data_IF_079270685217
#
_entry.id   IF_079270685217
#
_cell.length_a   1.000
_cell.length_b   1.000
_cell.length_c   1.000
_cell.angle_alpha   90.00
_cell.angle_beta   90.00
_cell.angle_gamma   90.00
#
_symmetry.space_group_name_H-M   'P 1'
#
loop_
_entity.id
_entity.type
_entity.pdbx_description
1 polymer ?
#
# COMPACT_ATOMS: atom_id res chain seq x y z
N UNK A 1 7.29 73.71 -0.02
CA UNK A 1 7.36 72.36 -0.71
C UNK A 1 7.26 71.08 0.08
N UNK A 2 6.04 70.82 0.33
CA UNK A 2 5.56 69.07 0.41
C UNK A 2 6.42 67.85 1.31
N UNK A 3 6.19 67.91 2.35
CA UNK A 3 6.30 67.00 3.62
C UNK A 3 5.20 66.21 3.10
N UNK A 4 4.36 66.65 2.72
CA UNK A 4 3.02 65.59 2.80
C UNK A 4 3.04 64.33 2.26
N UNK A 5 3.61 64.44 0.98
CA UNK A 5 3.78 63.56 -0.23
C UNK A 5 4.18 62.57 0.38
N UNK A 6 5.31 62.55 1.19
CA UNK A 6 6.37 61.69 1.14
C UNK A 6 6.24 60.37 1.93
N UNK A 7 4.97 60.92 2.65
CA UNK A 7 4.09 59.93 3.64
C UNK A 7 3.91 58.93 3.25
N UNK A 8 2.53 59.44 2.22
CA UNK A 8 1.42 58.54 1.21
C UNK A 8 1.84 57.62 0.89
N UNK A 9 3.26 58.31 -0.07
CA UNK A 9 3.64 57.06 -0.87
C UNK A 9 4.46 56.08 0.00
N UNK A 10 4.96 56.36 0.86
CA UNK A 10 5.73 54.77 2.02
C UNK A 10 4.24 53.69 2.44
N UNK A 11 3.31 54.26 2.86
CA UNK A 11 1.67 53.92 2.79
C UNK A 11 1.46 52.89 2.04
N UNK A 12 2.06 53.19 0.71
CA UNK A 12 1.20 52.52 -0.38
C UNK A 12 1.87 51.52 -0.93
N UNK A 13 3.05 51.70 -0.27
CA UNK A 13 4.27 50.50 -0.71
C UNK A 13 4.22 49.13 0.54
N UNK A 14 4.01 49.70 1.74
CA UNK A 14 3.48 49.02 3.06
C UNK A 14 2.19 47.90 2.79
N UNK A 15 1.18 48.28 1.95
CA UNK A 15 -0.07 47.66 1.79
C UNK A 15 0.10 46.64 0.42
N UNK A 16 1.48 46.43 -0.41
CA UNK A 16 1.91 46.08 -1.44
C UNK A 16 2.39 44.75 -0.77
N UNK A 17 2.36 44.14 0.10
CA UNK A 17 3.42 43.33 0.73
C UNK A 17 2.65 42.81 1.87
N UNK A 18 1.58 42.68 1.76
CA UNK A 18 0.24 41.85 2.40
C UNK A 18 0.26 40.37 1.91
N UNK A 19 1.62 39.72 1.96
CA UNK A 19 1.70 38.45 1.99
C UNK A 19 0.53 37.83 2.15
N UNK A 20 -0.27 37.14 1.72
CA UNK A 20 -1.63 36.29 1.45
C UNK A 20 -1.31 35.29 2.71
N UNK A 21 -1.77 35.15 3.70
CA UNK A 21 -0.97 34.11 4.90
C UNK A 21 -1.53 32.92 4.43
N UNK A 22 -0.15 32.52 3.41
CA UNK A 22 0.13 31.21 3.28
C UNK A 22 -0.47 29.85 4.43
N UNK A 23 -1.59 29.69 4.46
CA UNK A 23 -1.72 28.00 5.06
C UNK A 23 -1.27 26.91 4.73
N UNK A 24 -0.93 26.26 5.39
CA UNK A 24 -0.28 24.74 5.45
C UNK A 24 -1.45 24.05 4.86
N UNK A 25 -1.08 23.52 3.65
CA UNK A 25 -2.48 22.24 3.05
C UNK A 25 -1.62 20.42 4.00
N UNK A 26 -2.89 20.29 4.74
CA UNK A 26 -3.10 19.62 5.65
C UNK A 26 -3.18 18.34 4.73
N UNK A 27 -2.46 17.18 5.40
CA UNK A 27 -2.86 16.12 4.43
C UNK A 27 -2.30 14.98 5.75
N UNK A 28 -3.84 14.02 5.70
CA UNK A 28 -4.15 12.77 6.75
C UNK A 28 -2.93 11.96 6.12
N UNK A 29 -2.18 11.37 6.58
CA UNK A 29 -1.64 10.10 6.60
C UNK A 29 -1.86 9.15 7.10
N UNK A 30 -2.42 8.07 6.53
CA UNK A 30 -3.43 7.17 7.90
C UNK A 30 -2.34 5.13 7.63
N UNK A 31 -2.37 5.05 8.62
CA UNK A 31 -1.98 3.45 8.26
C UNK A 31 -2.08 3.08 9.93
N UNK A 32 -1.27 1.83 10.31
CA UNK A 32 -0.67 0.72 11.28
C UNK A 32 0.62 1.74 11.45
N UNK A 33 0.92 2.91 12.52
CA UNK A 33 1.84 3.15 13.05
C UNK A 33 2.62 2.13 14.58
N UNK A 34 1.54 1.21 14.96
CA UNK A 34 1.40 -0.10 15.69
C UNK A 34 0.93 -0.87 15.48
N UNK A 35 0.54 -1.84 16.11
CA UNK A 35 -0.01 -3.24 16.23
C UNK A 35 0.76 -4.59 14.97
N UNK A 36 0.36 -5.54 14.63
CA UNK A 36 1.12 -6.79 14.61
C UNK A 36 1.22 -6.76 12.83
N UNK A 37 1.42 -5.41 12.53
CA UNK A 37 1.24 -5.33 10.63
C UNK A 37 2.30 -3.53 10.66
N UNK A 38 2.88 -3.20 11.63
CA UNK A 38 3.77 -1.67 12.10
C UNK A 38 4.31 -1.65 10.54
N UNK A 39 5.17 -2.75 10.49
CA UNK A 39 5.98 -2.24 9.32
C UNK A 39 4.78 -2.07 8.05
N UNK A 40 4.04 -2.03 7.41
CA UNK A 40 3.43 -1.48 5.89
C UNK A 40 3.11 -0.01 6.84
N UNK A 41 2.98 0.39 8.37
CA UNK A 41 3.02 1.97 8.47
C UNK A 41 4.30 2.75 8.13
N UNK A 42 5.24 2.00 8.60
CA UNK A 42 6.99 2.58 8.71
C UNK A 42 7.20 2.89 6.95
N UNK A 43 6.87 1.62 6.37
CA UNK A 43 6.76 2.05 4.96
C UNK A 43 6.20 3.42 4.28
N UNK A 44 4.92 3.40 4.74
CA UNK A 44 3.97 4.33 3.85
C UNK A 44 4.71 5.69 5.00
N UNK A 45 4.88 5.88 5.80
CA UNK A 45 5.39 7.51 6.49
C UNK A 45 6.71 7.70 5.83
N UNK A 46 7.52 6.91 5.86
CA UNK A 46 8.98 7.30 5.36
C UNK A 46 8.88 7.31 3.59
N UNK A 47 7.90 6.93 2.92
CA UNK A 47 7.26 7.12 1.66
C UNK A 47 6.42 8.84 1.35
N UNK A 48 5.62 8.90 2.61
CA UNK A 48 4.83 9.85 2.21
C UNK A 48 5.69 11.10 2.72
N UNK A 49 6.76 11.03 3.96
CA UNK A 49 7.57 12.24 4.48
C UNK A 49 8.38 12.70 3.50
N UNK A 50 9.29 11.36 2.74
CA UNK A 50 9.89 12.09 1.52
C UNK A 50 9.53 12.31 0.45
N UNK A 51 8.67 11.92 -0.06
CA UNK A 51 7.45 12.81 -0.81
C UNK A 51 7.40 14.28 -0.86
N UNK A 52 6.50 14.49 0.74
CA UNK A 52 6.33 16.15 1.00
C UNK A 52 7.50 16.55 1.50
N UNK A 53 8.59 16.25 1.77
CA UNK A 53 9.70 16.98 1.97
C UNK A 53 10.35 17.61 0.54
N UNK A 54 10.36 16.46 -0.81
CA UNK A 54 10.74 17.04 -1.92
C UNK A 54 9.86 17.87 -2.41
N UNK A 55 8.56 17.91 -2.19
CA UNK A 55 7.61 18.83 -3.11
C UNK A 55 7.75 19.75 -2.56
N UNK A 56 7.78 20.09 -0.77
CA UNK A 56 8.67 21.48 -0.33
C UNK A 56 9.47 21.95 -0.62
N UNK A 57 10.67 21.07 -0.95
CA UNK A 57 11.47 22.04 -1.22
C UNK A 57 11.41 22.39 -2.89
N UNK A 58 10.40 22.09 -3.48
CA UNK A 58 10.73 22.60 -4.77
C UNK A 58 9.35 23.95 -4.77
N UNK A 59 8.92 24.18 -3.71
CA UNK A 59 8.35 25.47 -3.43
C UNK A 59 6.62 24.90 -3.42
N UNK A 60 6.53 23.60 -2.97
CA UNK A 60 4.96 23.18 -2.63
C UNK A 60 3.79 23.46 -3.57
N UNK A 61 2.73 23.77 -3.30
CA UNK A 61 1.50 23.81 -4.10
C UNK A 61 1.00 25.96 -4.83
N UNK A 62 1.52 25.93 -5.30
CA UNK A 62 1.17 27.19 -5.70
C UNK A 62 2.19 28.11 -4.30
N UNK A 63 3.33 28.08 -4.02
CA UNK A 63 3.59 28.68 -2.82
C UNK A 63 3.44 28.20 -1.71
N UNK A 64 2.24 27.81 -1.16
CA UNK A 64 1.67 26.78 0.16
C UNK A 64 2.60 25.33 -0.08
N UNK A 65 2.96 24.94 2.34
CA UNK A 65 3.44 24.02 2.07
C UNK A 65 2.19 22.95 2.60
N UNK A 66 2.72 22.08 1.79
CA UNK A 66 2.48 20.43 2.33
C UNK A 66 2.52 19.83 3.58
N UNK A 67 1.46 19.46 4.51
CA UNK A 67 1.92 19.23 6.18
C UNK A 67 1.53 17.73 6.53
N UNK A 68 1.99 16.79 6.82
CA UNK A 68 1.65 15.47 7.02
C UNK A 68 1.10 15.64 8.50
N UNK A 69 0.01 14.91 8.42
CA UNK A 69 -0.71 14.90 10.31
C UNK A 69 -1.03 13.59 10.22
N UNK A 70 -0.28 12.48 11.09
CA UNK A 70 -0.16 11.30 10.80
C UNK A 70 -1.46 10.97 12.07
N UNK A 71 -2.12 9.48 11.12
CA UNK A 71 -3.09 8.61 12.49
C UNK A 71 -2.35 7.66 12.32
N UNK A 72 -2.71 6.88 13.58
CA UNK A 72 -2.82 4.93 13.57
C UNK A 72 -4.04 5.02 13.72
N UNK A 73 -4.08 3.86 12.76
CA UNK A 73 -5.59 3.04 12.33
C UNK A 73 -4.95 1.68 12.94
N UNK A 74 -3.68 1.63 13.15
CA UNK A 74 -3.38 -0.02 13.39
C UNK A 74 -3.98 -1.31 12.66
N UNK A 75 -4.27 -1.27 11.52
CA UNK A 75 -4.93 -1.63 10.85
C UNK A 75 -6.13 -2.61 11.29
N UNK A 76 -6.59 -2.06 12.14
CA UNK A 76 -7.93 -2.03 13.16
C UNK A 76 -9.36 -1.76 12.55
N UNK A 77 -10.10 -2.29 12.12
CA UNK A 77 -11.00 -1.57 11.22
C UNK A 77 -11.99 -0.77 12.13
N UNK A 78 -12.06 -0.55 13.64
CA UNK A 78 -12.93 0.12 14.56
C UNK A 78 -12.11 1.14 14.68
N UNK A 79 -11.07 0.82 14.90
CA UNK A 79 -9.75 1.96 15.25
C UNK A 79 -9.80 2.81 13.68
N UNK A 80 -9.57 2.77 12.58
CA UNK A 80 -10.09 3.34 11.18
C UNK A 80 -11.02 4.16 11.00
N UNK A 81 -12.16 3.64 11.53
CA UNK A 81 -13.83 4.18 11.67
C UNK A 81 -13.54 5.63 12.78
N UNK A 82 -12.77 5.41 13.49
CA UNK A 82 -12.62 6.91 14.67
C UNK A 82 -11.54 7.49 14.13
N UNK A 83 -10.58 6.98 13.42
CA UNK A 83 -9.61 7.92 12.75
C UNK A 83 -10.03 8.88 11.74
N UNK A 84 -11.14 7.97 10.97
CA UNK A 84 -11.77 8.78 9.79
C UNK A 84 -12.54 9.74 10.37
N UNK A 85 -13.17 9.63 11.39
CA UNK A 85 -14.40 10.84 12.07
C UNK A 85 -13.41 11.99 12.37
N UNK A 86 -12.18 11.82 13.23
CA UNK A 86 -11.07 12.55 13.49
C UNK A 86 -10.50 13.15 12.70
N UNK A 87 -10.18 12.88 11.48
CA UNK A 87 -9.67 13.20 10.07
C UNK A 87 -10.87 14.68 9.18
N UNK A 88 -12.24 13.85 9.98
CA UNK A 88 -13.58 14.73 9.37
C UNK A 88 -13.66 16.09 10.61
N UNK A 89 -12.79 15.75 11.94
CA UNK A 89 -13.74 16.60 13.07
C UNK A 89 -12.07 17.69 12.51
N UNK A 90 -11.07 17.39 12.42
CA UNK A 90 -9.58 18.07 12.24
C UNK A 90 -9.89 18.76 10.92
N UNK A 91 -10.71 18.75 10.23
CA UNK A 91 -11.26 19.75 8.94
C UNK A 91 -9.99 19.53 7.32
N UNK A 92 -9.67 17.99 7.94
CA UNK A 92 -8.99 17.70 6.88
C UNK A 92 -9.12 17.40 5.39
N UNK A 93 -8.97 17.27 4.14
CA UNK A 93 -10.06 17.04 2.83
C UNK A 93 -9.31 16.57 2.57
N UNK A 94 -8.04 16.03 2.66
CA UNK A 94 -7.55 14.96 1.58
C UNK A 94 -6.72 13.70 2.68
N UNK A 95 -6.91 12.50 2.07
CA UNK A 95 -6.00 11.66 2.99
C UNK A 95 -5.18 10.89 1.76
N UNK A 96 -4.05 10.40 2.23
CA UNK A 96 -3.11 9.42 1.99
C UNK A 96 -3.17 8.32 2.85
N UNK A 97 -3.84 6.92 2.34
CA UNK A 97 -4.39 5.68 3.07
C UNK A 97 -5.83 5.56 2.92
N UNK A 98 -6.46 4.45 3.83
CA UNK A 98 -5.37 3.69 5.00
C UNK A 98 -4.80 2.50 4.24
N UNK A 99 -4.05 1.96 4.93
CA UNK A 99 -3.05 0.58 4.50
C UNK A 99 -4.03 -0.12 4.34
N UNK A 100 -4.44 -1.00 5.59
CA UNK A 100 -5.13 -2.53 5.36
C UNK A 100 -6.67 -2.62 4.79
N UNK A 101 -6.94 -3.60 3.30
CA UNK A 101 -8.41 -3.39 2.91
C UNK A 101 -9.46 -3.49 3.86
N UNK A 102 -9.45 -3.97 4.97
CA UNK A 102 -10.16 -4.43 6.46
C UNK A 102 -10.72 -2.96 6.61
N UNK A 103 -9.69 -2.17 6.91
CA UNK A 103 -9.68 -0.57 7.94
C UNK A 103 -10.13 0.24 6.80
N UNK A 104 -9.48 0.79 5.60
CA UNK A 104 -9.61 1.20 4.39
C UNK A 104 -11.14 1.42 4.31
N UNK A 105 -12.04 -0.04 3.78
CA UNK A 105 -13.13 0.03 3.72
C UNK A 105 -14.21 1.08 4.50
N UNK A 106 -14.03 0.72 5.80
CA UNK A 106 -15.33 1.65 6.42
C UNK A 106 -14.80 2.75 6.39
N UNK A 107 -13.73 3.14 6.46
CA UNK A 107 -12.89 4.44 6.41
C UNK A 107 -13.88 5.34 5.25
N UNK A 108 -13.37 4.59 4.12
CA UNK A 108 -13.83 5.16 2.92
C UNK A 108 -15.39 5.67 3.01
N UNK A 109 -16.32 5.09 3.62
CA UNK A 109 -17.72 5.56 3.59
C UNK A 109 -17.79 6.93 4.18
N UNK A 110 -16.92 6.89 5.18
CA UNK A 110 -16.84 8.25 5.84
C UNK A 110 -16.31 8.94 4.98
N UNK A 111 -15.53 9.06 4.38
CA UNK A 111 -15.02 10.31 3.33
C UNK A 111 -15.85 10.22 2.01
N UNK A 112 -16.45 9.47 1.40
CA UNK A 112 -17.09 9.56 0.29
C UNK A 112 -18.49 10.57 0.97
N UNK A 113 -18.94 10.05 1.80
CA UNK A 113 -20.21 10.59 2.97
C UNK A 113 -19.92 12.82 3.10
N UNK A 114 -18.97 12.49 3.81
CA UNK A 114 -17.74 13.64 3.67
C UNK A 114 -17.30 15.10 2.54
N UNK A 115 -17.02 14.45 1.64
CA UNK A 115 -16.14 14.90 0.96
C UNK A 115 -15.12 15.04 0.52
N UNK A 116 -14.16 13.78 1.51
CA UNK A 116 -12.70 13.82 1.89
C UNK A 116 -12.35 12.99 0.29
N UNK A 117 -11.34 13.48 -0.43
CA UNK A 117 -10.60 12.74 -0.74
C UNK A 117 -9.98 11.69 -0.12
N UNK A 118 -9.54 10.31 -0.86
CA UNK A 118 -8.61 8.88 -0.19
C UNK A 118 -8.55 8.60 -0.91
N UNK A 119 -6.64 8.82 -1.30
CA UNK A 119 -5.66 7.99 -1.88
C UNK A 119 -5.59 6.85 -1.27
N UNK A 120 -5.77 5.45 -1.46
CA UNK A 120 -4.96 4.48 -0.58
C UNK A 120 -3.55 4.23 -1.34
N UNK A 121 -2.61 3.93 -0.87
CA UNK A 121 -1.67 3.13 -1.04
C UNK A 121 -0.95 1.84 -1.08
N UNK A 122 -2.08 1.16 -0.17
CA UNK A 122 -1.78 -0.21 -0.41
C UNK A 122 -3.08 -1.40 -0.06
N UNK A 123 -4.33 -0.74 -0.17
CA UNK A 123 -5.76 -1.39 -0.13
C UNK A 123 -5.74 -1.90 -1.50
N UNK A 124 -5.57 -3.40 -1.63
CA UNK A 124 -5.89 -4.28 -2.86
C UNK A 124 -7.09 -5.36 -3.09
N UNK A 125 -8.17 -4.70 -2.32
CA UNK A 125 -9.27 -5.70 -2.08
C UNK A 125 -10.24 -4.94 -3.23
N UNK A 126 -10.79 -5.88 -4.14
CA UNK A 126 -11.87 -4.59 -5.44
C UNK A 126 -12.54 -4.48 -4.80
N UNK A 127 -13.50 -4.83 -3.78
CA UNK A 127 -14.57 -4.26 -3.28
C UNK A 127 -14.53 -2.94 -3.01
N UNK A 128 -13.32 -2.39 -2.38
CA UNK A 128 -13.24 -0.55 -2.32
C UNK A 128 -13.90 0.01 -2.98
N UNK A 129 -13.44 -0.06 -4.59
CA UNK A 129 -13.65 0.55 -5.97
C UNK A 129 -15.37 0.00 -6.46
N UNK A 130 -15.61 -0.73 -6.10
CA UNK A 130 -16.65 -1.52 -6.73
C UNK A 130 -17.83 -0.88 -6.24
N UNK A 131 -17.89 0.07 -5.47
CA UNK A 131 -19.48 0.38 -4.34
C UNK A 131 -19.83 1.85 -5.07
N UNK A 132 -19.38 2.41 -6.23
CA UNK A 132 -20.13 3.87 -7.21
C UNK A 132 -18.99 5.03 -6.75
N UNK A 133 -18.53 4.66 -5.79
CA UNK A 133 -17.89 6.07 -4.86
C UNK A 133 -17.02 6.52 -6.19
N UNK A 134 -16.90 8.32 -5.69
CA UNK A 134 -16.18 8.90 -6.55
C UNK A 134 -14.92 9.82 -6.13
N UNK A 135 -14.50 9.68 -4.53
CA UNK A 135 -13.57 10.49 -4.00
C UNK A 135 -12.74 9.24 -3.77
N UNK A 136 -12.39 8.16 -3.85
CA UNK A 136 -11.85 6.82 -3.59
C UNK A 136 -11.14 6.50 -4.67
N UNK A 137 -9.82 6.65 -4.49
CA UNK A 137 -8.84 6.14 -5.84
C UNK A 137 -7.64 5.31 -4.91
N UNK A 138 -6.67 4.19 -5.61
CA UNK A 138 -5.61 4.34 -5.33
C UNK A 138 -4.26 4.10 -6.11
N UNK A 139 -3.12 3.74 -5.36
CA UNK A 139 -1.98 3.68 -6.66
C UNK A 139 -1.38 2.55 -5.68
N UNK A 140 -2.10 1.26 -5.83
CA UNK A 140 -1.63 0.22 -6.03
C UNK A 140 -2.42 -0.60 -6.68
N UNK A 141 -2.88 -1.94 -7.21
CA UNK A 141 -3.23 -2.65 -7.46
C UNK A 141 -4.28 -3.44 -7.19
N UNK A 142 -4.79 -4.70 -7.62
CA UNK A 142 -6.24 -5.30 -7.28
C UNK A 142 -6.15 -6.59 -7.23
N UNK A 143 -6.38 -7.49 -6.51
CA UNK A 143 -6.47 -8.56 -5.79
C UNK A 143 -6.90 -9.59 -7.29
N UNK A 144 -7.81 -8.82 -7.73
CA UNK A 144 -8.33 -9.07 -9.08
C UNK A 144 -7.68 -9.45 -10.22
N UNK A 145 -6.44 -8.78 -10.19
CA UNK A 145 -5.10 -9.32 -10.91
C UNK A 145 -4.23 -9.77 -10.15
N UNK A 146 -3.93 -9.79 -8.91
CA UNK A 146 -2.51 -10.45 -8.23
C UNK A 146 -3.10 -11.97 -8.03
N UNK A 147 -4.53 -12.09 -7.87
CA UNK A 147 -4.79 -14.12 -7.72
C UNK A 147 -4.55 -14.47 -9.12
N UNK A 148 -5.37 -14.00 -10.46
CA UNK A 148 -4.73 -14.66 -11.37
C UNK A 148 -3.27 -14.85 -12.11
N UNK A 149 -2.31 -13.67 -11.07
CA UNK A 149 -1.02 -14.05 -11.44
C UNK A 149 -0.23 -14.47 -11.02
N UNK A 150 -0.73 -15.25 -9.04
CA UNK A 150 -0.08 -16.25 -8.29
C UNK A 150 -0.08 -17.62 -9.32
N UNK A 151 -1.68 -17.72 -9.37
CA UNK A 151 -2.18 -18.77 -9.67
C UNK A 151 -1.52 -19.13 -11.88
N UNK A 152 -1.29 -18.15 -12.35
CA UNK A 152 -0.62 -18.22 -13.84
C UNK A 152 0.41 -19.08 -13.38
N UNK A 153 1.34 -18.32 -12.63
CA UNK A 153 2.85 -18.83 -12.38
C UNK A 153 2.72 -20.05 -11.10
N UNK A 154 1.84 -20.46 -10.85
CA UNK A 154 1.78 -21.62 -9.92
C UNK A 154 1.23 -22.84 -11.37
N UNK A 155 0.57 -22.26 -12.37
CA UNK A 155 -0.11 -23.24 -13.23
C UNK A 155 1.34 -23.65 -14.17
N UNK A 156 1.97 -22.29 -14.67
CA UNK A 156 2.75 -22.15 -16.06
C UNK A 156 4.26 -22.91 -15.70
N UNK A 157 4.74 -22.50 -14.36
CA UNK A 157 6.44 -22.33 -13.81
C UNK A 157 6.49 -23.01 -12.95
N UNK A 158 5.78 -23.11 -11.60
CA UNK A 158 5.67 -24.32 -10.45
C UNK A 158 5.31 -26.11 -10.91
N UNK A 159 4.20 -26.22 -11.33
CA UNK A 159 3.41 -27.34 -11.56
C UNK A 159 3.44 -28.30 -10.91
N UNK A 160 2.85 -27.49 -9.33
CA UNK A 160 2.74 -28.41 -8.69
C UNK A 160 1.66 -29.75 -8.64
N UNK A 161 2.42 -30.81 -7.79
CA UNK A 161 0.79 -31.95 -8.14
C UNK A 161 -0.33 -31.84 -7.09
N UNK A 162 0.10 -31.03 -5.77
CA UNK A 162 -0.54 -31.02 -4.28
C UNK A 162 -0.72 -29.89 -3.70
N UNK A 163 -1.77 -29.35 -3.83
CA UNK A 163 -1.76 -27.84 -3.52
C UNK A 163 -2.63 -27.32 -2.35
N UNK A 164 -2.42 -26.75 -1.52
CA UNK A 164 -3.05 -26.49 0.04
C UNK A 164 -3.04 -25.01 -0.38
N UNK A 165 -4.21 -24.43 0.16
CA UNK A 165 -4.63 -22.64 0.01
C UNK A 165 -5.27 -22.76 1.60
N UNK A 166 -4.23 -21.76 2.36
CA UNK A 166 -4.25 -21.11 3.36
C UNK A 166 -4.86 -19.44 3.43
N UNK A 167 -5.44 -19.45 4.05
CA UNK A 167 -6.08 -17.55 4.21
C UNK A 167 -6.30 -17.11 6.14
N UNK A 168 -5.73 -15.89 6.41
CA UNK A 168 -5.87 -15.88 7.60
C UNK A 168 -7.70 -15.00 8.05
N UNK A 169 -8.56 -15.50 7.30
CA UNK A 169 -10.04 -14.93 7.31
C UNK A 169 -10.59 -13.47 7.26
N UNK A 170 -9.28 -12.79 7.20
CA UNK A 170 -9.47 -11.30 7.02
C UNK A 170 -9.89 -10.85 5.45
N UNK A 171 -10.36 -9.91 4.81
CA UNK A 171 -10.91 -9.35 3.20
C UNK A 171 -10.12 -9.53 2.59
N UNK A 172 -8.62 -8.93 3.03
CA UNK A 172 -7.58 -9.16 1.58
C UNK A 172 -7.15 -10.83 1.51
N UNK A 173 -6.34 -11.27 2.78
CA UNK A 173 -6.14 -12.66 2.51
C UNK A 173 -7.28 -13.78 2.44
N UNK A 174 -8.22 -13.98 2.62
CA UNK A 174 -9.46 -14.54 2.49
C UNK A 174 -9.27 -14.39 0.45
N UNK A 175 -9.97 -13.31 0.21
CA UNK A 175 -10.43 -12.50 -1.21
C UNK A 175 -9.49 -13.30 -2.10
N UNK A 176 -7.93 -12.96 -1.82
CA UNK A 176 -6.80 -13.22 -2.97
C UNK A 176 -6.73 -15.01 -2.57
N UNK A 177 -7.06 -15.70 -1.39
CA UNK A 177 -7.03 -17.03 -1.31
C UNK A 177 -7.98 -17.73 -2.24
N UNK A 178 -9.50 -17.06 -2.62
CA UNK A 178 -10.62 -17.43 -3.10
C UNK A 178 -10.13 -16.93 -4.66
N UNK A 179 -9.60 -16.08 -5.07
CA UNK A 179 -9.11 -15.31 -6.22
C UNK A 179 -7.99 -16.51 -6.93
N UNK A 180 -7.03 -16.98 -6.15
CA UNK A 180 -6.54 -18.01 -6.32
C UNK A 180 -7.26 -19.45 -6.79
N UNK A 181 -7.62 -20.06 -5.71
CA UNK A 181 -8.02 -20.99 -5.90
C UNK A 181 -9.22 -21.30 -6.94
N UNK A 182 -10.23 -20.26 -7.28
CA UNK A 182 -11.02 -20.09 -8.48
C UNK A 182 -10.39 -20.86 -9.87
N UNK A 183 -9.40 -19.30 -9.53
CA UNK A 183 -8.12 -19.50 -10.94
C UNK A 183 -7.41 -21.02 -11.18
N UNK A 184 -6.87 -21.71 -10.15
CA UNK A 184 -6.75 -23.02 -10.57
C UNK A 184 -7.60 -24.19 -10.55
N UNK A 185 -8.49 -24.19 -9.63
CA UNK A 185 -9.98 -25.27 -10.07
C UNK A 185 -10.35 -25.03 -11.92
N UNK A 186 -10.45 -23.90 -11.96
CA UNK A 186 -10.47 -23.64 -13.68
C UNK A 186 -9.39 -23.68 -14.77
N UNK A 187 -8.55 -24.24 -13.85
CA UNK A 187 -7.31 -25.17 -14.60
C UNK A 187 -7.17 -26.40 -14.31
N UNK A 188 -8.25 -27.07 -13.76
CA UNK A 188 -8.14 -28.58 -13.40
C UNK A 188 -6.95 -28.82 -12.62
N UNK A 189 -6.30 -27.84 -11.43
CA UNK A 189 -5.35 -28.31 -10.60
C UNK A 189 -5.67 -28.80 -9.29
N UNK A 190 -4.99 -29.48 -8.69
CA UNK A 190 -5.53 -30.04 -7.50
C UNK A 190 -5.67 -29.73 -6.42
N UNK A 191 -6.22 -28.92 -6.42
CA UNK A 191 -6.24 -28.36 -4.68
C UNK A 191 -6.91 -29.02 -3.50
N UNK A 192 -5.95 -29.89 -2.85
CA UNK A 192 -6.39 -30.47 -1.81
C UNK A 192 -7.05 -30.26 -0.34
N UNK A 193 -6.94 -29.23 -0.23
CA UNK A 193 -7.60 -28.20 0.88
C UNK A 193 -7.49 -27.15 0.70
N UNK A 194 -8.58 -26.37 1.33
CA UNK A 194 -8.53 -24.81 1.61
C UNK A 194 -9.29 -25.04 3.23
N UNK A 195 -8.25 -23.64 3.53
CA UNK A 195 -8.73 -23.73 5.12
C UNK A 195 -8.14 -22.30 5.76
N UNK A 196 -8.84 -21.94 6.73
CA UNK A 196 -8.82 -20.60 7.49
C UNK A 196 -7.99 -20.77 8.37
N UNK A 197 -7.20 -20.09 9.21
CA UNK A 197 -6.12 -19.96 10.18
C UNK A 197 -6.63 -18.81 11.51
N UNK A 198 -6.62 -18.50 12.17
CA UNK A 198 -6.41 -16.78 12.30
C UNK A 198 -5.34 -15.83 12.76
N UNK A 199 -5.79 -14.82 12.76
CA UNK A 199 -4.38 -14.07 12.58
C UNK A 199 -4.51 -13.64 14.06
N UNK A 200 -2.90 -13.71 14.04
CA UNK A 200 -2.25 -13.70 15.82
C UNK A 200 -1.98 -14.80 16.07
N UNK A 201 -2.70 -16.06 15.64
CA UNK A 201 -2.23 -17.51 15.96
C UNK A 201 -0.52 -17.95 15.95
N UNK A 202 -0.08 -18.42 16.55
CA UNK A 202 1.55 -19.08 16.76
C UNK A 202 1.57 -20.72 16.73
N UNK A 203 0.71 -21.12 17.17
CA UNK A 203 0.44 -22.39 16.71
C UNK A 203 0.41 -23.24 15.21
N UNK A 204 0.88 -23.16 14.40
CA UNK A 204 0.68 -23.93 13.20
C UNK A 204 1.08 -25.63 13.50
N UNK A 205 1.48 -26.10 14.34
CA UNK A 205 1.44 -27.83 14.57
C UNK A 205 0.49 -28.60 13.45
N UNK A 206 -1.10 -27.77 13.94
CA UNK A 206 -2.04 -28.69 13.48
C UNK A 206 -2.33 -28.58 11.96
N UNK A 207 -1.62 -27.57 11.34
CA UNK A 207 -1.50 -27.10 10.18
C UNK A 207 -0.39 -28.02 9.60
N UNK A 208 1.10 -27.66 9.97
CA UNK A 208 2.06 -28.33 9.47
C UNK A 208 1.82 -29.79 9.42
N UNK A 209 1.26 -30.63 10.24
CA UNK A 209 0.80 -32.12 10.48
C UNK A 209 0.14 -32.36 9.21
N UNK A 210 -0.92 -31.27 9.40
CA UNK A 210 -1.39 -31.76 7.94
C UNK A 210 -1.38 -31.67 6.70
N UNK A 211 -0.13 -30.97 6.40
CA UNK A 211 0.34 -31.03 4.79
C UNK A 211 1.49 -31.81 4.37
N UNK A 212 2.03 -32.77 5.84
CA UNK A 212 3.10 -33.68 5.85
C UNK A 212 2.06 -34.72 5.63
N UNK A 213 0.81 -35.12 6.96
CA UNK A 213 -0.33 -36.08 5.97
C UNK A 213 -0.51 -36.19 4.90
N UNK A 214 -1.14 -35.19 4.17
CA UNK A 214 -1.51 -35.04 2.35
C UNK A 214 -0.54 -34.69 1.71
N UNK A 215 1.16 -35.14 1.98
CA UNK A 215 1.83 -35.16 0.88
C UNK A 215 1.67 -33.28 0.65
N UNK A 216 1.52 -32.57 1.16
CA UNK A 216 1.20 -31.00 -0.16
C UNK A 216 2.77 -30.55 -0.42
N UNK A 217 3.02 -30.19 -1.30
CA UNK A 217 4.10 -30.04 -2.16
C UNK A 217 4.09 -28.68 -2.49
N UNK A 218 2.88 -28.06 -2.63
CA UNK A 218 3.16 -26.66 -2.60
C UNK A 218 1.61 -25.43 -1.54
N UNK A 219 2.07 -24.67 -0.98
CA UNK A 219 0.70 -24.04 -0.36
C UNK A 219 1.04 -22.40 -0.78
N UNK A 220 -0.05 -21.70 -0.81
CA UNK A 220 -0.25 -20.65 -1.32
C UNK A 220 -1.09 -20.43 -0.03
N UNK A 221 -0.79 -19.18 0.75
CA UNK A 221 -1.03 -18.52 1.90
C UNK A 221 -1.71 -17.08 1.11
N UNK A 222 -2.91 -16.48 1.98
CA UNK A 222 -3.47 -15.35 1.98
C UNK A 222 -3.39 -14.59 2.88
N UNK A 223 -2.81 -13.39 3.35
CA UNK A 223 -2.42 -12.99 4.46
C UNK A 223 -1.25 -12.31 4.24
N UNK A 224 -1.07 -11.95 5.96
CA UNK A 224 0.43 -11.12 6.22
C UNK A 224 1.38 -12.15 7.19
N UNK A 225 2.58 -11.35 7.00
CA UNK A 225 4.11 -11.46 7.29
C UNK A 225 3.87 -12.22 8.69
N UNK A 226 3.58 -11.80 9.62
CA UNK A 226 3.63 -12.40 10.91
C UNK A 226 3.12 -14.18 11.03
N UNK A 227 2.09 -14.13 10.24
CA UNK A 227 1.66 -15.85 10.36
C UNK A 227 2.41 -16.16 9.18
N UNK A 228 2.66 -15.72 8.03
CA UNK A 228 3.71 -16.66 6.96
C UNK A 228 4.76 -17.29 8.19
N UNK A 229 5.52 -16.10 8.16
CA UNK A 229 6.34 -16.10 8.86
C UNK A 229 7.01 -17.62 9.74
N UNK A 230 5.53 -17.34 10.80
CA UNK A 230 5.72 -18.48 11.65
C UNK A 230 5.29 -19.84 10.91
N UNK A 231 4.62 -19.97 9.86
CA UNK A 231 4.31 -21.21 9.35
C UNK A 231 5.34 -21.57 8.45
N UNK A 232 6.27 -20.58 7.88
CA UNK A 232 7.27 -20.84 7.35
C UNK A 232 8.41 -21.85 7.87
N UNK A 233 8.52 -21.32 9.53
CA UNK A 233 9.51 -21.53 10.59
C UNK A 233 9.05 -23.17 10.68
N UNK A 234 7.70 -23.52 11.22
CA UNK A 234 7.25 -24.28 11.68
C UNK A 234 7.69 -25.64 10.53
N UNK A 235 6.83 -24.95 9.30
CA UNK A 235 7.01 -26.08 8.28
C UNK A 235 8.31 -26.73 7.72
N UNK A 236 9.42 -25.80 8.02
CA UNK A 236 10.84 -26.31 7.92
C UNK A 236 11.24 -26.73 8.90
N UNK A 237 11.22 -26.48 10.39
CA UNK A 237 11.47 -27.55 11.29
C UNK A 237 11.13 -28.66 11.57
N UNK A 238 9.93 -29.31 10.60
CA UNK A 238 9.26 -30.08 10.87
C UNK A 238 9.79 -31.26 9.38
N UNK A 239 10.41 -30.47 8.58
CA UNK A 239 11.26 -31.16 7.85
C UNK A 239 10.56 -31.06 6.24
N UNK A 240 9.51 -30.14 6.50
CA UNK A 240 8.55 -29.66 4.94
C UNK A 240 9.44 -29.18 3.88
N UNK A 241 9.57 -30.22 2.36
CA UNK A 241 10.13 -29.28 1.15
C UNK A 241 8.87 -28.53 0.79
N UNK A 242 7.90 -28.17 1.38
CA UNK A 242 6.88 -27.70 0.58
C UNK A 242 7.34 -26.24 -0.15
N UNK A 243 6.64 -25.95 -1.19
CA UNK A 243 7.36 -24.78 -1.55
C UNK A 243 5.96 -24.03 -1.44
N UNK A 244 6.15 -22.35 -0.76
CA UNK A 244 5.44 -21.74 -0.18
C UNK A 244 5.22 -20.44 -1.22
N UNK A 245 4.25 -19.61 -1.25
CA UNK A 245 3.95 -18.52 -1.79
C UNK A 245 2.83 -17.73 -1.39
N UNK A 246 3.10 -16.39 -1.49
CA UNK A 246 2.28 -15.54 -0.64
C UNK A 246 1.86 -14.20 -1.95
N UNK A 247 1.28 -13.28 -1.68
CA UNK A 247 1.13 -12.06 -1.86
C UNK A 247 2.07 -10.86 -1.31
N UNK A 248 1.81 -9.89 -1.70
CA UNK A 248 2.86 -8.81 -1.34
C UNK A 248 2.94 -8.27 0.42
N UNK A 249 1.44 -8.52 0.73
CA UNK A 249 1.92 -8.41 2.33
C UNK A 249 2.54 -9.18 3.23
N UNK A 250 2.90 -10.29 2.82
CA UNK A 250 4.21 -11.24 2.97
C UNK A 250 5.71 -10.48 2.34
N UNK A 251 5.66 -9.63 1.40
CA UNK A 251 7.06 -9.66 1.18
C UNK A 251 7.64 -8.34 1.75
N UNK A 252 8.27 -8.66 3.02
CA UNK A 252 8.59 -7.32 4.07
C UNK A 252 9.87 -7.93 4.93
N UNK A 253 10.78 -7.27 5.22
CA UNK A 253 11.74 -7.68 5.94
C UNK A 253 11.28 -8.23 7.42
N UNK A 254 10.26 -7.77 7.86
CA UNK A 254 10.07 -8.51 9.12
C UNK A 254 9.46 -10.10 8.95
N UNK A 255 9.17 -10.27 7.53
CA UNK A 255 9.06 -11.89 6.93
C UNK A 255 10.66 -12.40 7.29
N UNK A 256 11.11 -12.36 7.01
CA UNK A 256 12.82 -13.01 7.07
C UNK A 256 13.19 -12.70 8.70
N UNK A 257 13.15 -11.83 8.92
CA UNK A 257 13.13 -11.61 10.81
C UNK A 257 13.01 -12.81 11.40
N UNK A 258 11.19 -12.97 10.86
CA UNK A 258 10.49 -14.02 11.61
C UNK A 258 10.91 -15.61 11.60
N UNK A 259 11.05 -15.72 10.00
CA UNK A 259 11.07 -17.03 9.65
C UNK A 259 12.74 -17.36 9.56
N UNK A 260 14.17 -16.19 9.41
CA UNK A 260 15.01 -16.60 8.97
C UNK A 260 15.78 -17.18 7.79
N UNK A 261 16.27 -18.09 7.54
CA UNK A 261 16.33 -18.78 6.82
C UNK A 261 15.57 -19.72 5.98
N UNK A 262 14.23 -20.44 6.73
CA UNK A 262 13.11 -20.54 6.37
C UNK A 262 11.87 -19.76 5.00
N UNK A 263 12.32 -18.38 5.14
CA UNK A 263 11.99 -17.60 4.14
C UNK A 263 12.39 -17.80 2.54
N UNK A 264 13.25 -18.81 2.92
CA UNK A 264 14.79 -18.37 1.78
C UNK A 264 13.84 -19.82 0.29
N UNK A 265 13.69 -18.93 -0.51
CA UNK A 265 12.92 -19.35 -1.44
C UNK A 265 11.37 -19.17 -1.95
N UNK A 266 11.11 -18.77 -0.91
CA UNK A 266 9.64 -18.37 -0.80
C UNK A 266 9.27 -17.48 -2.34
N UNK A 267 8.40 -18.10 -3.14
CA UNK A 267 8.03 -17.38 -3.90
C UNK A 267 6.58 -16.00 -3.46
N UNK A 268 6.23 -15.03 -4.11
CA UNK A 268 5.72 -13.78 -3.87
C UNK A 268 5.47 -12.68 -4.83
N UNK A 269 3.91 -12.40 -5.19
CA UNK A 269 3.42 -11.68 -5.79
C UNK A 269 3.91 -9.98 -5.51
N UNK A 270 4.29 -9.10 -6.05
CA UNK A 270 4.68 -8.02 -5.55
C UNK A 270 5.06 -7.03 -6.58
N UNK A 271 4.43 -6.03 -6.03
CA UNK A 271 4.51 -4.66 -7.13
C UNK A 271 6.00 -4.52 -7.14
N UNK A 272 6.26 -3.63 -8.57
CA UNK A 272 8.13 -3.69 -8.88
C UNK A 272 9.06 -3.42 -8.06
N UNK A 273 10.06 -3.57 -7.90
CA UNK A 273 11.51 -2.92 -7.34
C UNK A 273 11.45 -1.53 -7.50
N UNK A 274 10.16 -0.74 -7.13
CA UNK A 274 10.67 0.51 -7.63
C UNK A 274 11.76 1.44 -7.15
N UNK A 275 12.54 0.69 -6.13
CA UNK A 275 14.16 1.37 -5.25
C UNK A 275 14.85 1.41 -6.21
N UNK A 276 14.85 0.00 -7.17
CA UNK A 276 15.91 -0.54 -8.36
C UNK A 276 16.13 0.40 -9.93
N UNK A 277 14.62 1.38 -9.87
CA UNK A 277 14.71 2.26 -11.21
C UNK A 277 15.66 3.51 -11.31
N UNK A 278 16.92 3.47 -12.03
CA UNK A 278 17.23 4.56 -11.99
C UNK A 278 16.74 5.99 -11.85
N UNK A 279 15.93 6.54 -12.04
CA UNK A 279 15.71 7.38 -12.59
C UNK A 279 15.20 7.82 -10.40
N UNK A 280 14.85 6.64 -9.66
CA UNK A 280 14.19 7.00 -8.14
C UNK A 280 16.06 6.92 -7.27
N UNK A 281 17.00 6.69 -8.00
CA UNK A 281 18.33 6.94 -7.00
C UNK A 281 18.75 7.41 -5.93
N UNK A 282 17.68 9.07 -6.38
CA UNK A 282 18.39 10.18 -5.29
C UNK A 282 17.50 10.04 -4.13
N UNK A 283 15.98 9.83 -4.10
CA UNK A 283 14.77 8.82 -3.39
C UNK A 283 15.44 8.16 -2.51
N UNK A 284 15.91 7.11 -2.60
CA UNK A 284 17.35 5.98 -2.69
C UNK A 284 17.85 6.39 -1.31
N UNK A 285 19.07 7.20 -2.18
CA UNK A 285 20.39 7.88 -1.17
C UNK A 285 19.42 8.50 -0.23
N UNK A 286 18.80 9.28 -0.36
CA UNK A 286 18.27 10.40 0.85
C UNK A 286 17.44 9.92 1.56
N UNK A 287 16.70 8.77 1.17
CA UNK A 287 15.48 7.88 2.74
C UNK A 287 16.98 6.99 3.40
N UNK A 288 18.45 6.27 2.69
CA UNK A 288 19.18 5.70 3.14
C UNK A 288 20.17 6.83 4.26
N UNK A 289 20.05 7.86 3.80
CA UNK A 289 20.86 9.24 4.56
C UNK A 289 19.99 9.11 6.27
N UNK A 290 18.98 8.81 6.05
CA UNK A 290 17.59 9.56 7.49
C UNK A 290 17.54 7.80 7.86
N UNK A 291 19.18 6.78 7.42
CA UNK A 291 18.56 5.46 8.09
C UNK A 291 17.34 4.71 8.08
N UNK A 292 16.80 5.10 7.00
CA UNK A 292 15.27 4.34 6.92
C UNK A 292 15.66 3.33 5.69
N UNK A 293 14.33 2.49 5.36
CA UNK A 293 14.66 0.81 4.35
C UNK A 293 13.49 1.59 3.57
N UNK A 294 14.79 1.87 2.05
CA UNK A 294 13.87 2.43 0.66
C UNK A 294 13.05 1.00 0.31
N UNK A 295 13.49 0.08 0.40
CA UNK A 295 13.24 -1.25 -0.55
C UNK A 295 11.73 -1.63 -0.57
N UNK A 296 10.98 -1.32 0.69
CA UNK A 296 9.46 -1.47 0.76
C UNK A 296 8.91 -0.90 -0.42
N UNK A 297 7.78 -2.20 -1.27
CA UNK A 297 7.02 -1.46 -2.04
C UNK A 297 5.89 -0.01 -1.61
N UNK A 298 5.70 -0.11 -0.19
CA UNK A 298 4.44 0.89 -0.16
C UNK A 298 5.09 2.40 0.36
N UNK A 299 6.91 2.32 0.51
CA UNK A 299 7.51 3.83 0.18
C UNK A 299 7.46 4.26 -1.08
N UNK A 300 6.99 3.56 -2.43
CA UNK A 300 6.68 3.83 -3.40
C UNK A 300 5.46 4.27 -3.91
N UNK A 301 4.19 3.44 -3.51
CA UNK A 301 3.37 3.69 -3.60
C UNK A 301 2.56 5.00 -2.94
N UNK A 302 2.95 5.04 -1.79
CA UNK A 302 2.61 6.16 -0.90
C UNK A 302 3.72 7.64 -1.62
N UNK A 303 4.59 7.41 -1.79
CA UNK A 303 5.13 8.64 -2.59
C UNK A 303 4.32 9.13 -3.62
N UNK A 304 4.06 8.18 -4.60
CA UNK A 304 2.93 8.32 -5.80
C UNK A 304 1.57 8.25 -5.37
N UNK A 305 1.43 8.38 -4.49
CA UNK A 305 -0.43 8.80 -3.96
C UNK A 305 0.24 10.48 -3.48
N UNK A 306 0.90 10.53 -2.93
CA UNK A 306 1.44 12.53 -2.64
C UNK A 306 1.82 12.95 -4.09
N UNK A 307 2.96 12.29 -4.89
CA UNK A 307 2.44 12.93 -6.67
C UNK A 307 1.40 13.23 -6.98
N UNK A 308 0.02 12.06 -6.76
CA UNK A 308 -0.70 11.90 -7.64
C UNK A 308 -1.78 13.10 -6.52
N UNK A 309 -1.41 13.53 -5.70
CA UNK A 309 -2.69 14.82 -4.93
C UNK A 309 -2.12 15.94 -5.26
N UNK A 310 -0.33 15.72 -5.64
CA UNK A 310 0.28 17.52 -5.58
C UNK A 310 -0.47 17.66 -7.22
N UNK A 311 -0.46 17.10 -8.50
CA UNK A 311 -1.02 17.14 -9.36
C UNK A 311 -2.49 17.17 -9.57
N UNK A 312 -3.11 16.93 -8.82
CA UNK A 312 -4.37 17.74 -8.22
C UNK A 312 -4.37 19.02 -8.16
N UNK A 313 -3.74 19.14 -6.84
CA UNK A 313 -3.96 20.35 -5.99
C UNK A 313 -3.07 21.27 -6.88
N UNK A 314 -2.57 21.08 -7.47
CA UNK A 314 -2.32 22.22 -8.61
C UNK A 314 -3.02 22.59 -9.58
N UNK A 315 -4.13 21.75 -9.82
CA UNK A 315 -5.77 22.29 -10.76
C UNK A 315 -6.39 22.71 -9.84
N UNK A 316 -7.00 22.04 -8.65
CA UNK A 316 -8.22 22.59 -7.79
C UNK A 316 -7.57 22.13 -6.77
N UNK A 317 -8.09 22.82 -5.59
CA UNK A 317 -8.43 22.35 -3.92
C UNK A 317 -9.85 21.81 -3.12
N UNK A 318 -10.65 21.12 -4.56
CA UNK A 318 -12.01 20.44 -4.03
C UNK A 318 -11.57 19.26 -4.35
N UNK A 319 -12.13 18.02 -3.53
CA UNK A 319 -11.78 16.67 -3.01
C UNK A 319 -12.43 16.35 -4.44
N UNK A 320 -13.56 16.95 -5.25
CA UNK A 320 -14.36 16.00 -6.12
C UNK A 320 -13.67 16.10 -7.72
N UNK A 321 -13.14 17.82 -7.83
CA UNK A 321 -12.55 18.26 -9.14
C UNK A 321 -11.17 17.65 -9.04
N UNK A 322 -10.33 17.27 -7.94
CA UNK A 322 -9.16 16.60 -7.59
C UNK A 322 -9.28 14.87 -8.57
N UNK A 323 -10.41 14.38 -7.58
CA UNK A 323 -10.56 13.04 -8.26
C UNK A 323 -11.07 12.78 -9.61
N UNK A 324 -11.86 13.78 -10.16
CA UNK A 324 -12.23 14.00 -11.80
C UNK A 324 -11.12 14.40 -12.52
N UNK A 325 -9.95 15.05 -12.24
CA UNK A 325 -8.78 15.13 -12.61
C UNK A 325 -8.04 14.05 -12.98
N UNK A 326 -8.16 13.66 -11.77
CA UNK A 326 -6.77 12.39 -11.86
C UNK A 326 -7.44 11.20 -12.49
N UNK A 327 -9.00 11.15 -12.78
CA UNK A 327 -9.13 10.13 -13.75
C UNK A 327 -9.52 10.49 -15.28
N UNK A 328 -8.97 11.52 -15.73
CA UNK A 328 -9.42 12.38 -16.71
C UNK A 328 -7.59 12.10 -17.29
N UNK A 329 -6.60 12.59 -16.19
CA UNK A 329 -5.44 12.15 -16.61
C UNK A 329 -4.45 11.55 -16.35
N UNK A 330 -3.07 11.79 -17.05
CA UNK A 330 -2.14 10.78 -16.26
C UNK A 330 -1.57 11.72 -15.35
N UNK A 331 -0.81 10.92 -14.49
CA UNK A 331 0.63 12.00 -13.71
C UNK A 331 1.89 11.09 -13.48
N UNK A 332 3.23 11.47 -13.97
CA UNK A 332 4.41 11.28 -13.65
C UNK A 332 4.60 10.91 -12.20
N UNK A 333 4.97 9.88 -11.90
CA UNK A 333 5.45 9.25 -10.75
C UNK A 333 6.49 8.88 -10.68
N UNK A 334 7.37 8.11 -9.52
CA UNK A 334 8.16 7.50 -9.32
C UNK A 334 7.96 5.96 -9.96
N UNK A 335 6.32 5.63 -9.83
CA UNK A 335 5.99 4.24 -10.71
C UNK A 335 6.15 4.59 -11.66
N UNK A 336 6.13 5.60 -12.22
CA UNK A 336 5.81 6.26 -13.53
C UNK A 336 4.77 6.64 -13.98
N UNK A 337 4.15 6.65 -15.57
CA UNK A 337 2.65 7.60 -15.06
C UNK A 337 1.59 7.03 -14.81
N UNK A 338 1.00 7.39 -14.31
CA UNK A 338 -0.30 6.36 -13.64
C UNK A 338 -1.63 7.11 -14.26
N UNK A 339 -2.43 6.21 -14.45
CA UNK A 339 -3.86 6.34 -14.86
C UNK A 339 -4.94 5.87 -14.16
N UNK A 340 -6.01 6.42 -13.98
CA UNK A 340 -6.83 5.59 -13.13
C UNK A 340 -7.92 5.03 -14.21
N UNK A 341 -9.09 4.27 -13.76
CA UNK A 341 -10.53 4.28 -14.74
C UNK A 341 -11.43 5.25 -13.57
N UNK A 342 -12.77 5.15 -14.21
CA UNK A 342 -13.65 5.61 -13.45
C UNK A 342 -13.96 5.58 -12.14
N UNK A 343 -13.66 4.38 -11.73
CA UNK A 343 -13.78 3.48 -10.24
C UNK A 343 -12.54 4.37 -9.37
N UNK A 344 -11.85 4.64 -10.17
CA UNK A 344 -10.40 5.09 -9.16
C UNK A 344 -9.25 3.81 -8.95
N UNK A 345 -9.25 2.94 -10.10
CA UNK A 345 -8.14 2.05 -9.99
C UNK A 345 -7.20 2.21 -10.88
N UNK A 346 -5.97 1.76 -10.68
CA UNK A 346 -5.26 2.37 -11.44
C UNK A 346 -4.91 1.43 -13.21
N UNK A 347 -4.97 1.65 -14.02
CA UNK A 347 -5.02 1.06 -15.51
C UNK A 347 -3.47 0.49 -15.75
N UNK A 348 -3.81 -1.08 -16.25
CA UNK A 348 -2.72 -1.30 -16.35
C UNK A 348 -1.50 -1.94 -15.45
N UNK A 349 -1.79 -1.59 -13.85
CA UNK A 349 -1.10 -2.21 -12.82
C UNK A 349 -0.84 -3.61 -13.36
N UNK A 350 0.70 -3.95 -12.51
CA UNK A 350 0.54 -5.31 -12.88
C UNK A 350 1.60 -5.98 -11.85
N UNK A 351 1.29 -6.83 -11.22
CA UNK A 351 1.98 -7.48 -9.93
C UNK A 351 3.16 -8.46 -10.71
N UNK A 352 4.42 -8.55 -10.59
CA UNK A 352 5.33 -9.32 -10.86
C UNK A 352 5.71 -10.88 -9.66
N UNK A 353 6.37 -11.32 -9.98
CA UNK A 353 6.46 -12.83 -9.27
C UNK A 353 7.88 -12.23 -8.90
N UNK A 354 7.91 -12.76 -6.98
CA UNK A 354 9.51 -12.42 -7.11
C UNK A 354 9.67 -13.90 -6.13
N UNK A 355 11.48 -14.14 -6.34
CA UNK A 355 11.92 -15.50 -5.04
C UNK A 355 11.88 -14.55 -3.88
N UNK A 356 11.72 -14.79 -2.54
CA UNK A 356 12.12 -14.08 -2.11
C UNK A 356 13.16 -14.39 -1.59
N UNK A 357 14.31 -13.87 0.07
CA UNK A 357 15.71 -14.00 0.38
C UNK A 357 15.40 -14.09 1.90
N UNK A 358 16.26 -14.76 2.55
CA UNK A 358 16.70 -14.96 4.05
C UNK A 358 17.20 -13.58 4.49
N UNK A 359 17.77 -12.76 3.30
CA UNK A 359 18.86 -11.39 3.66
C UNK A 359 17.47 -10.22 3.57
N UNK A 360 15.95 -11.02 3.28
CA UNK A 360 14.44 -9.83 3.39
C UNK A 360 14.80 -9.16 1.22
N UNK A 361 15.72 -9.34 0.86
CA UNK A 361 15.72 -8.96 -0.49
C UNK A 361 14.80 -9.96 -1.32
N UNK A 362 14.91 -9.35 -2.44
CA UNK A 362 13.49 -10.25 -3.80
C UNK A 362 14.19 -10.12 -4.87
N UNK A 363 14.32 -11.14 -5.83
CA UNK A 363 14.87 -10.99 -6.95
C UNK A 363 13.62 -11.91 -8.11
N UNK A 364 13.81 -11.63 -9.44
CA UNK A 364 12.59 -11.81 -9.95
C UNK A 364 12.83 -13.48 -10.15
N UNK A 365 11.47 -13.85 -9.94
CA UNK A 365 11.11 -15.38 -10.11
C UNK A 365 11.40 -16.12 -11.57
N UNK A 366 12.11 -16.89 -11.78
CA UNK A 366 12.57 -17.29 -13.27
C UNK A 366 11.59 -18.35 -14.01
#
# INVERSE_FOLDING_TARGET
MNMKGKALLAGCIALAFSTMAQADIKVAVVGAMSGPVAQYGDQEFTGAEQAVADINAKGGIKGEKLQIVKYDDACDPKQAVAVANKVVNDGIKYVIGHLCSSSTQPASDIYEDEGILMITPAATAPELTARGYKLILRTTGLDSDQGPTAAKYILEKVKPQRIAIVHDKQQYGEGLARSVQDSLKKANAKVVFFDGITAGEKDFSTLVARLKKENIDFVYYGGYHPEMGQILRQARAAGLKTQFMGPEGVANVSLSNIAGDSAEGMLVTKPKNYDQVPANKPIVDAIKAKKQDPSGAFVWTTYAALQSLQAGLNQSADPAEIATWLKANSVDTVMGPLSWDEKGDLKGFEFGVFTWHADGSATDAK
#
